data_IF_861661271360
#
_entry.id   IF_861661271360
#
_cell.length_a   1.000
_cell.length_b   1.000
_cell.length_c   1.000
_cell.angle_alpha   90.00
_cell.angle_beta   90.00
_cell.angle_gamma   90.00
#
_symmetry.space_group_name_H-M   'P 1'
#
loop_
_entity.id
_entity.type
_entity.pdbx_description
1 polymer ?
#
# COMPACT_ATOMS: atom_id res chain seq x y z
N UNK A 1 -20.00 4.08 -57.95
CA UNK A 1 -19.59 4.68 -56.67
C UNK A 1 -19.82 4.18 -55.35
N UNK A 2 -19.04 3.81 -53.88
CA UNK A 2 -19.81 3.01 -53.21
C UNK A 2 -18.81 3.53 -52.13
N UNK A 3 -18.92 4.68 -51.24
CA UNK A 3 -18.78 5.10 -49.83
C UNK A 3 -18.06 4.22 -48.94
N UNK A 4 -16.84 3.87 -48.95
CA UNK A 4 -16.57 3.04 -47.30
C UNK A 4 -16.32 4.02 -46.63
N UNK A 5 -17.53 3.63 -45.37
CA UNK A 5 -17.46 4.66 -44.09
C UNK A 5 -16.29 3.90 -43.76
N UNK A 6 -14.63 3.99 -43.44
CA UNK A 6 -13.83 3.40 -42.21
C UNK A 6 -14.22 4.20 -40.94
N UNK A 7 -15.04 3.16 -40.20
CA UNK A 7 -14.93 3.18 -38.55
C UNK A 7 -13.87 2.55 -38.34
N UNK A 8 -12.66 3.66 -38.14
CA UNK A 8 -11.34 3.47 -37.10
C UNK A 8 -12.20 3.06 -35.88
N UNK A 9 -11.59 2.68 -34.72
CA UNK A 9 -11.57 2.09 -33.80
C UNK A 9 -10.70 3.03 -33.05
N UNK A 10 -11.67 4.08 -32.26
CA UNK A 10 -11.16 5.64 -31.35
C UNK A 10 -10.28 4.74 -29.62
N UNK A 11 -9.40 4.29 -30.37
CA UNK A 11 -8.54 3.26 -29.29
C UNK A 11 -7.94 4.63 -28.24
N UNK A 12 -8.86 5.15 -27.66
CA UNK A 12 -8.18 5.91 -26.26
C UNK A 12 -7.32 4.53 -25.60
N UNK A 13 -6.07 5.03 -25.26
CA UNK A 13 -5.46 4.02 -24.22
C UNK A 13 -5.77 5.09 -22.93
N UNK A 14 -6.70 4.57 -21.96
CA UNK A 14 -6.90 4.97 -20.53
C UNK A 14 -5.48 5.37 -20.36
N UNK A 15 -4.94 6.60 -20.21
CA UNK A 15 -3.59 7.26 -20.05
C UNK A 15 -3.65 7.06 -18.74
N UNK A 16 -4.15 6.98 -17.95
CA UNK A 16 -4.18 6.92 -16.01
C UNK A 16 -5.03 6.30 -15.67
N UNK A 17 -4.92 4.45 -15.82
CA UNK A 17 -5.73 3.61 -14.92
C UNK A 17 -5.04 3.56 -13.45
N UNK A 18 -6.17 4.01 -13.04
CA UNK A 18 -5.16 3.85 -11.36
C UNK A 18 -5.21 2.36 -10.90
N UNK A 19 -4.50 1.39 -10.91
CA UNK A 19 -3.94 0.25 -10.53
C UNK A 19 -4.38 0.23 -9.24
N UNK A 20 -5.48 -0.58 -8.33
CA UNK A 20 -5.77 -0.94 -7.34
C UNK A 20 -5.62 -2.61 -6.88
N UNK A 21 -4.92 -3.21 -6.64
CA UNK A 21 -4.69 -4.29 -6.08
C UNK A 21 -4.86 -4.58 -4.75
N UNK A 22 -5.55 -5.80 -4.08
CA UNK A 22 -5.34 -6.48 -3.24
C UNK A 22 -4.47 -7.16 -2.85
N UNK A 23 -3.54 -6.67 -1.54
CA UNK A 23 -2.26 -7.26 -1.24
C UNK A 23 -2.68 -8.33 0.00
N UNK A 24 -2.14 -9.73 -0.15
CA UNK A 24 -1.99 -10.50 0.96
C UNK A 24 -0.82 -10.70 1.80
N UNK A 25 -1.10 -9.06 3.27
CA UNK A 25 -0.05 -9.49 3.74
C UNK A 25 0.10 -10.39 4.77
N UNK A 26 1.15 -10.55 5.16
CA UNK A 26 1.36 -11.06 6.90
C UNK A 26 1.54 -10.39 7.79
N UNK A 27 0.90 -10.77 8.85
CA UNK A 27 0.69 -9.75 10.14
C UNK A 27 0.67 -10.40 11.46
N UNK A 28 1.72 -9.95 11.98
CA UNK A 28 2.16 -10.59 13.67
C UNK A 28 2.07 -9.40 14.60
N UNK A 29 1.35 -9.85 15.60
CA UNK A 29 1.32 -9.29 16.44
C UNK A 29 1.86 -9.76 17.83
N UNK A 30 3.32 -9.26 18.09
CA UNK A 30 4.03 -9.24 19.07
C UNK A 30 3.40 -9.54 20.75
N UNK A 31 2.42 -9.00 20.82
CA UNK A 31 2.29 -8.84 22.51
C UNK A 31 3.29 -8.09 23.52
N UNK A 32 4.52 -8.19 22.81
CA UNK A 32 5.22 -7.69 23.80
C UNK A 32 6.06 -6.07 23.74
N UNK A 33 6.20 -5.67 22.44
CA UNK A 33 6.24 -4.07 22.24
C UNK A 33 4.58 -4.30 21.62
N UNK A 34 3.97 -3.05 22.22
CA UNK A 34 2.82 -2.87 21.33
C UNK A 34 2.70 -2.50 19.61
N UNK A 35 2.61 -3.44 19.50
CA UNK A 35 2.96 -3.33 17.82
C UNK A 35 2.74 -4.22 16.94
N UNK A 36 2.23 -4.13 15.75
CA UNK A 36 1.87 -4.64 14.70
C UNK A 36 3.11 -4.96 13.10
N UNK A 37 3.54 -5.94 13.12
CA UNK A 37 4.59 -6.48 11.49
C UNK A 37 3.70 -6.61 10.73
N UNK A 38 3.90 -5.83 9.54
CA UNK A 38 3.29 -6.25 8.15
C UNK A 38 4.43 -6.54 7.08
N UNK A 39 4.40 -7.63 6.52
CA UNK A 39 5.67 -8.19 5.62
C UNK A 39 5.22 -8.11 4.45
N UNK A 40 5.90 -7.15 3.69
CA UNK A 40 5.50 -6.56 1.96
C UNK A 40 6.20 -7.59 1.15
N UNK A 41 6.23 -8.52 0.30
CA UNK A 41 6.61 -8.92 -0.34
C UNK A 41 7.04 -8.36 -1.61
N UNK A 42 6.16 -7.71 -2.32
CA UNK A 42 6.16 -7.15 -3.86
C UNK A 42 6.34 -5.81 -3.25
N UNK A 43 6.97 -5.42 -4.66
CA UNK A 43 7.18 -3.77 -4.13
C UNK A 43 5.73 -2.83 -4.55
N UNK A 44 6.01 -1.75 -3.40
CA UNK A 44 4.82 -0.76 -3.26
C UNK A 44 4.75 0.55 -3.75
N UNK A 45 3.94 1.11 -4.30
CA UNK A 45 4.31 2.90 -4.90
C UNK A 45 2.68 3.32 -4.15
N UNK A 46 2.31 4.19 -4.25
CA UNK A 46 1.22 4.86 -4.10
C UNK A 46 0.64 4.89 -2.39
N UNK A 47 -0.31 4.32 -2.03
CA UNK A 47 -0.74 4.04 -0.99
C UNK A 47 -1.23 2.60 -0.98
N UNK A 48 -0.76 2.19 0.63
CA UNK A 48 -1.35 0.96 1.06
C UNK A 48 -2.53 1.28 2.13
N UNK A 49 -3.80 0.70 1.67
CA UNK A 49 -4.95 1.27 2.70
C UNK A 49 -4.92 -0.19 3.52
N UNK A 50 -5.20 -0.37 4.60
CA UNK A 50 -5.64 -1.26 5.51
C UNK A 50 -6.89 -0.66 6.57
N UNK A 51 -8.30 -1.74 5.98
CA UNK A 51 -9.00 -1.34 6.57
C UNK A 51 -9.34 -1.64 8.05
N UNK A 52 -8.58 -2.98 8.59
CA UNK A 52 -8.79 -3.53 9.55
C UNK A 52 -8.24 -2.62 10.56
N UNK A 53 -7.12 -1.86 10.35
CA UNK A 53 -6.62 -0.51 11.50
C UNK A 53 -7.42 0.75 11.40
N UNK A 54 -8.57 1.18 11.36
CA UNK A 54 -9.21 2.14 11.80
C UNK A 54 -9.32 2.72 13.33
N UNK A 55 -9.65 3.92 13.23
CA UNK A 55 -9.96 4.31 14.37
C UNK A 55 -10.44 3.81 15.79
N UNK A 56 -11.39 3.31 14.84
CA UNK A 56 -12.60 2.77 15.99
C UNK A 56 -11.71 1.06 16.37
N UNK A 57 -10.65 0.57 15.88
CA UNK A 57 -10.33 -0.47 16.44
C UNK A 57 -9.10 -0.52 17.60
N UNK A 58 -8.34 0.59 16.84
CA UNK A 58 -7.06 0.99 17.82
C UNK A 58 -6.59 2.27 17.45
N UNK A 59 -6.04 2.61 18.39
CA UNK A 59 -5.11 3.85 18.24
C UNK A 59 -3.66 3.39 17.78
N UNK A 60 -3.75 4.31 16.32
CA UNK A 60 -2.17 4.08 15.73
C UNK A 60 -1.16 5.30 16.19
N UNK A 61 -0.22 4.94 17.61
CA UNK A 61 1.05 6.00 17.24
C UNK A 61 2.14 6.60 16.77
N UNK A 62 2.20 5.13 15.84
CA UNK A 62 3.19 5.96 14.84
C UNK A 62 3.52 4.41 13.71
N UNK A 63 3.90 4.76 12.39
CA UNK A 63 4.18 4.08 11.48
C UNK A 63 5.30 4.02 11.20
N UNK A 64 6.45 2.99 11.04
CA UNK A 64 7.64 2.75 10.46
C UNK A 64 8.43 1.63 9.59
N UNK A 65 9.34 2.20 9.25
CA UNK A 65 10.22 0.83 8.49
C UNK A 65 10.71 0.46 9.38
N UNK A 66 10.83 -1.33 9.69
CA UNK A 66 11.40 -1.97 10.63
C UNK A 66 13.02 -2.31 10.77
N UNK A 67 13.20 -1.95 9.59
CA UNK A 67 14.92 -1.77 9.38
C UNK A 67 15.42 -0.82 9.43
N UNK A 68 14.88 0.65 9.35
CA UNK A 68 15.83 1.71 9.34
C UNK A 68 14.87 2.52 10.45
N UNK A 69 13.79 2.37 11.14
CA UNK A 69 12.84 3.33 11.68
C UNK A 69 12.89 4.14 11.08
N UNK A 70 12.80 4.32 10.27
CA UNK A 70 12.08 5.53 8.99
C UNK A 70 11.01 6.09 9.34
N UNK A 71 10.25 6.95 9.47
CA UNK A 71 8.37 7.18 9.56
C UNK A 71 8.38 7.00 8.57
N UNK A 72 6.82 6.63 8.12
CA UNK A 72 6.43 7.00 6.94
C UNK A 72 5.01 7.94 6.78
N UNK A 73 5.01 8.41 5.84
CA UNK A 73 3.89 9.25 5.88
C UNK A 73 2.35 8.45 6.10
N UNK A 74 1.63 8.64 7.23
CA UNK A 74 0.18 7.99 7.25
C UNK A 74 -0.92 9.08 7.70
N UNK A 75 -1.68 8.45 7.68
CA UNK A 75 -3.30 8.81 8.04
C UNK A 75 -4.38 7.80 8.46
N UNK A 76 -4.97 7.93 10.26
CA UNK A 76 -6.03 6.92 10.18
C UNK A 76 -6.93 7.34 10.34
N UNK A 77 -8.50 7.30 10.02
CA UNK A 77 -9.74 7.49 10.11
C UNK A 77 -10.66 6.47 10.64
N UNK A 78 -11.92 6.71 10.84
CA UNK A 78 -13.14 5.51 10.89
C UNK A 78 -13.18 4.51 9.64
N UNK A 79 -12.22 4.34 8.53
CA UNK A 79 -12.71 3.74 7.59
C UNK A 79 -11.49 2.64 7.66
N UNK A 80 -9.98 3.27 7.60
CA UNK A 80 -9.23 2.68 7.38
C UNK A 80 -7.58 3.28 8.19
N UNK A 81 -6.45 2.80 7.74
CA UNK A 81 -5.25 3.14 7.81
C UNK A 81 -4.42 3.57 6.69
N UNK A 82 -4.15 4.14 6.12
CA UNK A 82 -3.70 4.75 5.06
C UNK A 82 -2.18 5.32 5.46
N UNK A 83 -1.42 4.22 4.61
CA UNK A 83 0.15 4.79 4.88
C UNK A 83 0.53 5.08 3.18
N UNK A 84 0.98 6.43 2.95
CA UNK A 84 1.63 6.76 1.36
C UNK A 84 3.06 7.05 1.81
N UNK A 85 3.40 6.21 0.41
CA UNK A 85 4.97 5.93 -0.07
C UNK A 85 5.25 7.48 -1.13
N UNK A 86 6.33 8.07 -0.63
CA UNK A 86 7.19 9.18 -1.74
C UNK A 86 7.77 8.68 -3.05
N UNK A 87 7.95 7.24 -2.77
CA UNK A 87 8.84 6.71 -3.99
C UNK A 87 8.60 5.10 -3.59
N UNK A 88 8.96 4.03 -5.01
CA UNK A 88 8.83 2.76 -4.94
C UNK A 88 9.51 2.03 -3.57
N UNK A 89 8.42 1.50 -2.63
CA UNK A 89 9.37 0.67 -1.75
C UNK A 89 9.55 -0.69 -2.03
N UNK A 90 11.04 -0.81 -2.78
CA UNK A 90 11.59 -2.12 -3.09
C UNK A 90 11.90 -2.80 -2.34
N UNK A 91 11.62 -4.38 -2.26
CA UNK A 91 12.09 -5.65 -1.45
C UNK A 91 13.86 -5.34 -1.87
N UNK A 92 14.99 -5.13 -0.31
CA UNK A 92 16.11 -5.34 -0.53
C UNK A 92 16.73 -6.70 -1.15
N UNK A 93 16.94 -6.67 -2.32
CA UNK A 93 17.46 -7.62 -2.79
C UNK A 93 16.78 -8.92 -3.14
N UNK A 94 17.45 -10.34 -3.55
CA UNK A 94 16.68 -11.54 -4.20
C UNK A 94 15.61 -12.03 -2.78
N UNK A 95 15.71 -11.73 -1.32
CA UNK A 95 14.95 -12.47 -0.05
C UNK A 95 14.59 -11.46 0.53
N UNK A 96 14.62 -10.35 0.80
CA UNK A 96 14.18 -9.31 1.92
C UNK A 96 12.81 -8.91 1.99
N UNK A 97 11.97 -9.35 2.32
CA UNK A 97 10.66 -8.42 2.80
C UNK A 97 10.75 -7.10 3.08
N UNK A 98 10.10 -6.04 2.91
CA UNK A 98 10.26 -4.52 3.60
C UNK A 98 9.44 -5.08 4.50
N UNK A 99 9.22 -4.73 5.78
CA UNK A 99 8.52 -4.70 6.91
C UNK A 99 8.26 -3.42 7.43
N UNK A 100 6.61 -3.18 7.14
CA UNK A 100 6.32 -2.28 8.52
C UNK A 100 5.86 -2.25 9.46
N UNK A 101 6.57 -1.52 10.60
CA UNK A 101 5.68 -2.01 11.83
C UNK A 101 5.03 -0.55 12.01
N UNK A 102 4.07 -1.11 13.04
CA UNK A 102 2.81 -0.30 13.49
C UNK A 102 2.34 -0.63 14.62
N UNK A 103 3.07 0.98 15.55
CA UNK A 103 2.78 1.19 17.21
C UNK A 103 1.86 1.87 17.48
N UNK A 104 0.95 1.31 18.46
CA UNK A 104 -0.36 1.63 18.88
C UNK A 104 -0.02 1.74 20.62
#
# INVERSE_FOLDING_TARGET
MTLERTTKPIANPLKNAVDIRMLEPIIFYSGKHDELQIHVKEALNGELIIKSLNTAMLEIKAVMLADTDTPLNWKQNKECLKITFDRDLMPLGENMNRVIKVVF
#
